data_IF_217962658952
#
_entry.id   IF_217962658952
#
_cell.length_a   1.000
_cell.length_b   1.000
_cell.length_c   1.000
_cell.angle_alpha   90.00
_cell.angle_beta   90.00
_cell.angle_gamma   90.00
#
_symmetry.space_group_name_H-M   'P 1'
#
loop_
_entity.id
_entity.type
_entity.pdbx_description
1 polymer ?
#
# COMPACT_ATOMS: atom_id res chain seq x y z
N UNK A 1 -45.27 -20.28 45.67
CA UNK A 1 -44.22 -21.03 44.42
C UNK A 1 -44.37 -19.78 43.32
N UNK A 2 -43.83 -19.15 42.61
CA UNK A 2 -43.98 -18.66 41.49
C UNK A 2 -42.51 -18.58 40.70
N UNK A 3 -42.77 -19.81 39.58
CA UNK A 3 -41.62 -20.12 38.66
C UNK A 3 -40.87 -19.02 38.10
N UNK A 4 -40.07 -18.71 38.47
CA UNK A 4 -38.91 -17.88 37.53
C UNK A 4 -38.20 -18.51 36.49
N UNK A 5 -38.63 -18.18 34.91
CA UNK A 5 -38.27 -18.10 33.73
C UNK A 5 -37.38 -17.35 33.23
N UNK A 6 -35.91 -18.10 33.38
CA UNK A 6 -34.89 -17.27 32.99
C UNK A 6 -35.08 -17.25 31.33
N UNK A 7 -35.24 -16.02 30.63
CA UNK A 7 -35.29 -15.96 28.91
C UNK A 7 -33.89 -15.25 28.47
N UNK A 8 -33.12 -15.68 28.23
CA UNK A 8 -31.69 -16.05 27.88
C UNK A 8 -31.97 -14.86 26.83
N UNK A 9 -31.48 -13.40 26.72
CA UNK A 9 -31.43 -12.23 26.08
C UNK A 9 -30.41 -12.64 25.00
N UNK A 10 -30.40 -13.27 23.82
CA UNK A 10 -29.89 -13.03 22.82
C UNK A 10 -29.61 -11.54 22.38
N UNK A 11 -28.91 -11.06 22.21
CA UNK A 11 -28.29 -9.27 21.81
C UNK A 11 -28.35 -9.75 20.66
N UNK A 12 -29.61 -9.89 19.58
CA UNK A 12 -29.23 -9.47 18.18
C UNK A 12 -28.19 -8.47 17.62
N UNK A 13 -27.35 -8.58 16.80
CA UNK A 13 -26.32 -7.90 16.47
C UNK A 13 -26.90 -7.55 14.87
N UNK A 14 -27.17 -5.98 15.39
CA UNK A 14 -28.15 -4.89 14.50
C UNK A 14 -27.38 -4.62 13.41
N UNK A 15 -27.18 -5.67 12.57
CA UNK A 15 -26.54 -4.87 11.17
C UNK A 15 -27.01 -3.70 10.66
N UNK A 16 -26.20 -3.23 10.54
CA UNK A 16 -26.20 -1.81 10.28
C UNK A 16 -26.58 -1.64 8.50
N UNK A 17 -27.96 -1.85 8.53
CA UNK A 17 -28.15 -1.50 7.32
C UNK A 17 -27.20 0.32 6.98
N UNK A 18 -26.67 0.54 6.41
CA UNK A 18 -25.57 1.39 5.74
C UNK A 18 -26.64 2.19 4.80
N UNK A 19 -27.09 2.92 5.80
CA UNK A 19 -28.06 4.11 4.73
C UNK A 19 -27.17 4.56 4.13
N UNK A 20 -27.16 4.85 2.79
CA UNK A 20 -26.00 5.31 1.50
C UNK A 20 -26.33 7.12 1.72
N UNK A 21 -25.88 6.82 2.67
CA UNK A 21 -24.92 9.04 2.69
C UNK A 21 -24.05 8.37 2.20
N UNK A 22 -23.65 8.71 1.07
CA UNK A 22 -22.21 8.37 0.62
C UNK A 22 -21.38 9.32 1.30
N UNK A 23 -21.09 9.16 2.27
CA UNK A 23 -19.37 9.47 3.07
C UNK A 23 -18.54 9.49 1.57
N UNK A 24 -18.68 10.82 1.24
CA UNK A 24 -17.42 10.90 0.10
C UNK A 24 -16.24 10.75 0.59
N UNK A 25 -15.58 9.60 0.05
CA UNK A 25 -14.02 9.40 0.53
C UNK A 25 -13.26 10.60 0.81
N UNK A 26 -12.62 10.75 1.87
CA UNK A 26 -12.03 12.22 2.32
C UNK A 26 -11.15 12.29 0.98
N UNK A 27 -11.21 13.76 0.34
CA UNK A 27 -10.67 13.76 -0.93
C UNK A 27 -8.82 13.36 -0.89
N UNK A 28 -8.35 12.63 -1.61
CA UNK A 28 -7.03 12.67 -1.58
C UNK A 28 -5.93 12.78 -2.90
N UNK A 29 -5.28 12.89 -2.82
CA UNK A 29 -4.37 13.47 -3.96
C UNK A 29 -2.96 12.74 -4.30
N UNK A 30 -2.71 12.38 -5.68
CA UNK A 30 -1.03 11.96 -5.65
C UNK A 30 -0.53 12.87 -6.21
N UNK A 31 0.85 12.62 -5.23
CA UNK A 31 2.05 14.21 -5.18
C UNK A 31 3.08 13.42 -5.93
N UNK A 32 3.99 14.12 -6.49
CA UNK A 32 4.96 13.72 -7.28
C UNK A 32 6.41 14.62 -6.49
N UNK A 33 7.22 14.35 -6.17
CA UNK A 33 8.61 14.99 -5.72
C UNK A 33 9.68 14.07 -6.13
N UNK A 34 10.57 15.37 -6.96
CA UNK A 34 12.28 14.46 -6.96
C UNK A 34 12.82 14.21 -5.75
N UNK A 35 13.71 13.14 -6.44
CA UNK A 35 14.87 12.55 -5.52
C UNK A 35 15.90 12.76 -5.83
N UNK A 36 17.24 13.64 -5.07
CA UNK A 36 18.24 13.47 -5.57
C UNK A 36 19.32 12.99 -3.94
N UNK A 37 21.17 12.56 -4.61
CA UNK A 37 22.01 12.67 -4.08
C UNK A 37 22.67 13.62 -4.03
N UNK A 38 22.77 15.02 -2.62
CA UNK A 38 23.48 15.93 -2.85
C UNK A 38 24.85 15.98 -2.27
N UNK A 39 26.14 15.50 -2.62
CA UNK A 39 27.08 15.50 -1.40
C UNK A 39 26.66 14.79 -0.27
N UNK A 40 26.71 12.90 -1.18
CA UNK A 40 26.53 12.07 -0.22
C UNK A 40 25.21 11.90 0.81
N UNK A 41 23.97 13.01 0.30
CA UNK A 41 23.49 13.35 1.35
C UNK A 41 21.47 13.05 0.18
N UNK A 42 20.72 12.42 0.62
CA UNK A 42 19.22 11.95 0.27
C UNK A 42 18.94 13.22 0.52
N UNK A 43 18.23 14.38 -0.76
CA UNK A 43 17.57 15.02 -0.74
C UNK A 43 15.96 14.99 -1.21
N UNK A 44 14.99 15.48 -0.81
CA UNK A 44 13.90 15.63 -1.45
C UNK A 44 13.93 16.89 -2.17
N UNK A 45 13.07 17.10 -3.09
CA UNK A 45 12.79 18.56 -3.91
C UNK A 45 11.11 18.75 -3.69
N UNK A 46 10.77 20.09 -4.04
CA UNK A 46 9.23 20.54 -4.35
C UNK A 46 8.12 19.38 -4.79
N UNK A 47 7.53 18.95 -4.35
CA UNK A 47 6.47 18.26 -4.68
C UNK A 47 5.31 18.68 -5.62
N UNK A 48 4.91 18.47 -6.41
CA UNK A 48 3.33 18.68 -7.51
C UNK A 48 2.57 17.81 -7.42
N UNK A 49 1.24 18.06 -7.42
CA UNK A 49 -0.09 17.71 -6.89
C UNK A 49 0.19 16.98 -8.97
N UNK A 50 -0.30 16.21 -9.24
CA UNK A 50 -0.34 14.81 -10.38
C UNK A 50 -1.44 14.88 -10.53
N UNK A 51 -2.19 15.07 -9.94
CA UNK A 51 -3.73 14.32 -10.05
C UNK A 51 -4.56 16.06 -10.06
N UNK A 52 -4.53 16.41 -9.22
CA UNK A 52 -5.00 17.95 -8.74
C UNK A 52 -6.31 17.94 -9.21
N UNK A 53 -7.26 17.22 -8.50
CA UNK A 53 -8.70 17.49 -9.07
C UNK A 53 -9.61 17.31 -7.27
N UNK A 54 -10.74 17.50 -7.65
CA UNK A 54 -11.86 16.73 -6.59
C UNK A 54 -12.05 15.29 -6.54
N UNK A 55 -11.88 14.65 -5.26
CA UNK A 55 -12.04 13.31 -5.56
C UNK A 55 -11.07 12.50 -4.64
N UNK A 56 -11.44 10.62 -4.84
CA UNK A 56 -10.04 9.87 -4.57
C UNK A 56 -8.96 9.53 -5.71
N UNK A 57 -7.74 10.01 -5.33
CA UNK A 57 -6.54 9.19 -5.96
C UNK A 57 -5.45 9.03 -4.91
N UNK A 58 -5.49 7.72 -5.18
CA UNK A 58 -4.54 6.96 -4.23
C UNK A 58 -3.72 5.74 -3.93
N UNK A 59 -3.00 5.00 -3.52
CA UNK A 59 -2.26 3.65 -3.83
C UNK A 59 -1.16 3.96 -4.86
N UNK A 60 -0.58 5.02 -5.25
CA UNK A 60 0.05 5.06 -6.24
C UNK A 60 1.21 3.86 -6.32
N UNK A 61 1.78 3.53 -7.56
CA UNK A 61 2.96 3.12 -7.69
C UNK A 61 3.49 3.02 -9.12
N UNK A 62 4.74 3.28 -9.63
CA UNK A 62 5.71 3.38 -10.76
C UNK A 62 5.60 1.99 -11.57
N UNK A 63 5.58 2.03 -12.72
CA UNK A 63 5.98 1.47 -13.62
C UNK A 63 7.37 0.71 -13.42
N UNK A 64 7.94 -0.23 -13.60
CA UNK A 64 9.18 -0.96 -13.73
C UNK A 64 10.21 -0.15 -14.76
N UNK A 65 9.29 0.62 -15.98
CA UNK A 65 10.29 1.42 -16.62
C UNK A 65 10.48 2.59 -16.82
N UNK A 66 10.16 2.78 -15.53
CA UNK A 66 10.01 4.36 -15.16
C UNK A 66 9.34 5.37 -16.34
N UNK A 67 8.27 4.78 -17.03
CA UNK A 67 7.47 5.65 -18.03
C UNK A 67 5.99 6.30 -16.97
N UNK A 68 5.68 6.14 -16.00
CA UNK A 68 4.35 6.68 -15.47
C UNK A 68 4.52 5.91 -13.93
N UNK A 69 2.82 6.57 -13.38
CA UNK A 69 2.72 5.60 -12.08
C UNK A 69 1.35 5.15 -12.08
N UNK A 70 0.95 4.49 -11.51
CA UNK A 70 -0.28 3.71 -11.57
C UNK A 70 -1.09 4.44 -9.97
N UNK A 71 -2.54 4.46 -10.33
CA UNK A 71 -2.88 4.82 -9.22
C UNK A 71 -4.17 4.36 -9.09
N UNK A 72 -5.09 4.17 -8.17
CA UNK A 72 -6.33 4.08 -7.97
C UNK A 72 -7.19 5.39 -8.16
N UNK A 73 -8.21 5.49 -8.52
CA UNK A 73 -8.90 6.39 -8.50
C UNK A 73 -10.71 6.69 -8.86
N UNK A 74 -11.12 7.18 -8.01
CA UNK A 74 -13.00 7.17 -7.79
C UNK A 74 -13.12 8.47 -8.36
N UNK A 75 -13.80 7.85 -9.96
CA UNK A 75 -14.43 9.35 -10.31
C UNK A 75 -16.05 9.57 -10.19
N UNK A 76 -16.66 10.59 -11.27
CA UNK A 76 -18.02 10.70 -10.66
C UNK A 76 -19.29 9.17 -10.69
N UNK A 77 -18.67 8.09 -11.57
CA UNK A 77 -19.26 7.04 -10.91
C UNK A 77 -19.22 6.42 -9.90
N UNK A 78 -18.89 6.56 -9.06
CA UNK A 78 -18.60 6.10 -7.55
C UNK A 78 -17.62 5.30 -7.56
N UNK A 79 -17.13 4.42 -8.87
CA UNK A 79 -16.57 3.31 -8.80
C UNK A 79 -14.88 3.58 -8.61
N UNK A 80 -14.19 2.69 -7.94
CA UNK A 80 -12.62 3.03 -8.07
C UNK A 80 -12.42 2.08 -9.13
N UNK A 81 -11.43 3.10 -10.24
CA UNK A 81 -10.72 2.28 -10.91
C UNK A 81 -8.92 2.30 -11.09
N UNK A 82 -8.11 1.84 -12.06
CA UNK A 82 -6.85 2.08 -12.14
C UNK A 82 -6.35 3.24 -13.20
N UNK A 83 -5.97 4.06 -12.74
CA UNK A 83 -5.77 5.21 -13.87
C UNK A 83 -3.61 5.05 -13.82
N UNK A 84 -3.56 5.82 -14.97
CA UNK A 84 -2.36 5.99 -15.12
C UNK A 84 -1.58 7.85 -15.51
N UNK A 85 -0.65 8.07 -14.74
CA UNK A 85 -0.30 9.03 -14.90
C UNK A 85 1.29 8.60 -15.54
N UNK A 86 1.29 9.68 -16.75
CA UNK A 86 2.94 9.58 -17.90
C UNK A 86 3.83 10.34 -17.56
N UNK A 87 5.03 10.04 -16.78
CA UNK A 87 5.90 10.58 -16.36
C UNK A 87 6.26 12.35 -17.43
N UNK A 88 6.38 11.59 -19.14
CA UNK A 88 6.93 12.53 -20.16
C UNK A 88 5.76 13.41 -20.31
N UNK A 89 4.64 13.15 -20.94
CA UNK A 89 3.32 13.58 -21.30
C UNK A 89 2.47 14.58 -20.08
N UNK A 90 3.19 13.73 -19.02
CA UNK A 90 1.94 14.72 -17.52
C UNK A 90 0.56 14.21 -18.66
N UNK A 91 0.41 13.35 -18.74
CA UNK A 91 -0.95 12.89 -19.21
C UNK A 91 -1.70 11.89 -17.99
N UNK A 92 -2.60 12.17 -17.64
CA UNK A 92 -3.50 11.24 -16.96
C UNK A 92 -4.78 10.17 -17.83
N UNK A 93 -4.38 9.14 -17.68
CA UNK A 93 -5.50 7.99 -18.68
C UNK A 93 -5.94 6.87 -17.72
N UNK A 94 -7.14 6.50 -17.91
CA UNK A 94 -7.87 5.42 -17.37
C UNK A 94 -7.32 4.21 -18.44
N UNK A 95 -6.70 2.98 -17.08
CA UNK A 95 -6.56 1.53 -17.64
C UNK A 95 -7.36 0.63 -17.64
N UNK A 96 -8.38 0.55 -16.09
CA UNK A 96 -9.10 -0.62 -16.15
C UNK A 96 -10.46 0.56 -16.37
N UNK A 97 -11.45 -0.21 -17.10
CA UNK A 97 -12.87 0.46 -17.05
C UNK A 97 -13.71 -1.21 -16.82
N UNK A 98 -13.88 -1.71 -15.89
CA UNK A 98 -14.66 -3.09 -15.03
C UNK A 98 -16.36 -1.92 -14.22
N UNK A 99 -16.67 -3.53 -14.19
CA UNK A 99 -17.54 -3.27 -13.23
C UNK A 99 -17.59 -3.38 -11.75
N UNK A 100 -16.28 -3.63 -11.35
CA UNK A 100 -16.06 -3.91 -9.85
C UNK A 100 -15.19 -2.79 -9.98
N UNK A 101 -14.90 -2.46 -8.29
CA UNK A 101 -13.68 -1.66 -8.33
C UNK A 101 -12.49 -1.82 -7.92
N UNK A 102 -11.24 -1.51 -8.51
CA UNK A 102 -10.01 -1.98 -8.08
C UNK A 102 -9.29 -1.02 -7.30
N UNK A 103 -7.77 -1.79 -6.60
CA UNK A 103 -7.52 -0.76 -5.92
C UNK A 103 -5.93 -1.61 -5.94
N UNK A 104 -4.66 -0.20 -5.17
CA UNK A 104 -3.74 -1.08 -5.31
C UNK A 104 -2.77 -1.21 -6.07
N UNK A 105 -2.66 -1.08 -7.60
CA UNK A 105 -2.48 -1.34 -8.95
C UNK A 105 -0.59 -1.83 -8.25
N UNK A 106 0.00 -2.94 -8.53
CA UNK A 106 1.49 -3.06 -8.27
C UNK A 106 1.86 -3.80 -9.39
N UNK A 107 2.60 -3.25 -10.07
CA UNK A 107 3.59 -3.74 -11.46
C UNK A 107 3.81 -5.05 -11.34
N UNK A 108 3.75 -5.99 -12.48
CA UNK A 108 4.31 -7.59 -12.14
C UNK A 108 6.12 -7.28 -13.23
N UNK A 109 6.69 -8.25 -12.65
CA UNK A 109 8.06 -8.15 -13.05
C UNK A 109 8.29 -8.33 -14.48
N UNK A 110 6.95 -9.25 -15.34
CA UNK A 110 7.28 -9.36 -16.74
C UNK A 110 6.86 -7.80 -17.52
N UNK A 111 6.88 -6.87 -16.60
CA UNK A 111 6.24 -5.47 -16.94
C UNK A 111 5.45 -4.99 -18.21
N UNK A 112 4.45 -6.25 -18.30
CA UNK A 112 3.07 -6.26 -19.26
C UNK A 112 1.84 -6.18 -18.21
N UNK A 113 1.81 -6.27 -16.99
CA UNK A 113 0.74 -6.95 -16.14
C UNK A 113 1.22 -5.85 -14.79
N UNK A 114 -0.28 -5.90 -14.29
CA UNK A 114 -0.20 -5.55 -12.73
C UNK A 114 -1.20 -6.26 -12.01
N UNK A 115 -0.97 -6.52 -10.84
CA UNK A 115 -1.99 -6.99 -9.85
C UNK A 115 -2.62 -5.85 -8.50
N UNK A 116 -4.06 -6.31 -8.36
CA UNK A 116 -4.92 -5.25 -8.08
C UNK A 116 -5.86 -5.99 -6.97
N UNK A 117 -6.14 -5.46 -5.53
CA UNK A 117 -7.20 -6.07 -4.72
C UNK A 117 -8.49 -5.31 -5.66
N UNK A 118 -9.30 -6.59 -6.06
CA UNK A 118 -10.49 -5.92 -6.45
C UNK A 118 -11.99 -6.72 -5.77
N UNK A 119 -13.02 -5.49 -5.41
CA UNK A 119 -14.08 -5.85 -4.49
C UNK A 119 -15.10 -6.66 -6.07
N UNK A 120 -15.06 -7.96 -5.51
CA UNK A 120 -16.14 -8.13 -6.38
C UNK A 120 -17.69 -8.23 -6.39
N UNK A 121 -18.53 -8.59 -7.23
CA UNK A 121 -19.69 -7.94 -7.44
C UNK A 121 -20.76 -8.37 -5.90
N UNK A 122 -20.10 -9.74 -5.47
CA UNK A 122 -20.42 -10.02 -3.84
C UNK A 122 -19.89 -9.73 -2.74
N UNK A 123 -18.86 -8.61 -3.04
CA UNK A 123 -18.22 -8.01 -1.72
C UNK A 123 -17.05 -8.42 -1.39
N UNK A 124 -16.81 -9.98 -2.14
CA UNK A 124 -15.13 -10.11 -1.87
C UNK A 124 -14.53 -9.31 -2.28
N UNK A 125 -13.18 -9.40 -1.31
CA UNK A 125 -12.01 -8.63 -1.82
C UNK A 125 -10.27 -10.05 -2.15
N UNK A 126 -10.05 -10.24 -3.03
CA UNK A 126 -9.23 -10.76 -3.65
C UNK A 126 -8.25 -10.47 -4.42
N UNK A 127 -7.50 -11.17 -4.72
CA UNK A 127 -5.92 -10.44 -5.46
C UNK A 127 -6.25 -10.56 -7.08
N UNK A 128 -6.49 -9.93 -7.80
CA UNK A 128 -6.35 -10.28 -9.80
C UNK A 128 -5.47 -9.70 -10.06
N UNK A 129 -5.20 -10.22 -11.65
CA UNK A 129 -4.25 -9.82 -12.15
C UNK A 129 -4.55 -9.19 -13.54
N UNK A 130 -4.39 -7.99 -14.07
CA UNK A 130 -4.83 -7.47 -15.43
C UNK A 130 -3.70 -7.05 -16.48
N UNK A 131 -3.76 -7.23 -17.73
CA UNK A 131 -2.49 -6.70 -18.83
C UNK A 131 -2.31 -5.32 -18.57
N UNK A 132 -1.69 -5.06 -18.65
CA UNK A 132 -1.33 -2.77 -19.06
C UNK A 132 -1.42 -2.69 -20.32
N UNK A 133 -1.67 -3.71 -21.45
CA UNK A 133 -1.85 -3.38 -22.38
C UNK A 133 -3.12 -3.38 -23.03
N UNK A 134 -4.53 -3.75 -22.09
CA UNK A 134 -5.47 -4.62 -22.17
C UNK A 134 -6.10 -5.79 -22.99
N UNK A 135 -6.84 -5.98 -23.62
CA UNK A 135 -6.97 -7.37 -24.66
C UNK A 135 -7.22 -8.36 -23.80
N UNK A 136 -6.75 -9.04 -23.07
CA UNK A 136 -7.11 -10.01 -22.37
C UNK A 136 -7.54 -9.36 -20.72
N UNK A 137 -8.56 -10.64 -20.49
CA UNK A 137 -9.49 -10.53 -19.15
C UNK A 137 -8.40 -10.76 -18.03
N UNK A 138 -8.95 -10.02 -17.35
CA UNK A 138 -8.45 -10.56 -15.66
C UNK A 138 -8.47 -11.71 -15.03
N UNK A 139 -7.29 -12.03 -14.53
CA UNK A 139 -7.16 -13.45 -14.11
C UNK A 139 -6.72 -13.16 -12.34
N UNK A 140 -7.77 -14.24 -11.69
CA UNK A 140 -7.95 -14.73 -9.95
C UNK A 140 -6.11 -15.04 -9.73
N UNK A 141 -5.16 -14.60 -8.87
CA UNK A 141 -4.36 -14.83 -8.40
C UNK A 141 -4.30 -15.60 -7.47
N UNK A 142 -5.17 -15.41 -6.30
CA UNK A 142 -5.32 -16.17 -4.90
C UNK A 142 -7.18 -16.07 -4.93
N UNK A 143 -7.10 -17.35 -4.62
CA UNK A 143 -8.95 -17.92 -4.52
C UNK A 143 -9.10 -17.95 -2.91
N UNK A 144 -8.08 -18.58 -2.38
CA UNK A 144 -8.63 -18.60 -1.12
C UNK A 144 -8.24 -17.71 0.53
N UNK A 145 -7.41 -16.47 0.02
CA UNK A 145 -7.15 -15.80 0.98
C UNK A 145 -8.18 -14.12 0.34
N UNK A 146 -8.82 -14.09 1.89
CA UNK A 146 -10.07 -13.12 1.67
C UNK A 146 -10.34 -12.29 2.84
N UNK A 147 -10.67 -11.57 3.51
CA UNK A 147 -10.90 -10.36 2.67
C UNK A 147 -9.09 -9.43 2.57
N UNK A 148 -8.38 -9.36 1.17
CA UNK A 148 -7.51 -9.21 0.67
C UNK A 148 -7.25 -7.17 1.16
N UNK A 149 -6.50 -6.61 1.37
CA UNK A 149 -6.57 -4.84 1.74
C UNK A 149 -5.03 -4.40 0.65
N UNK A 150 -3.90 -5.06 1.30
CA UNK A 150 -2.69 -5.37 0.62
C UNK A 150 -2.13 -6.04 0.60
N UNK A 151 -1.12 -6.05 -0.47
CA UNK A 151 -0.23 -6.83 -1.31
C UNK A 151 0.88 -6.35 -1.43
N UNK A 152 1.83 -7.62 -1.61
CA UNK A 152 3.45 -7.14 -2.75
C UNK A 152 3.85 -8.70 -2.68
N UNK A 153 4.54 -8.35 -3.87
CA UNK A 153 5.41 -10.04 -3.73
C UNK A 153 6.73 -10.16 -3.03
N UNK A 154 6.98 -10.82 -2.96
CA UNK A 154 8.47 -11.52 -2.46
C UNK A 154 8.86 -12.03 -3.64
N UNK A 155 8.77 -12.62 -4.45
CA UNK A 155 8.85 -13.11 -5.84
C UNK A 155 8.02 -13.37 -6.94
N UNK A 156 8.37 -13.99 -8.10
CA UNK A 156 7.34 -13.93 -9.00
C UNK A 156 6.18 -14.88 -8.75
N UNK A 157 6.09 -15.65 -7.53
CA UNK A 157 4.87 -16.56 -7.05
C UNK A 157 4.35 -16.22 -5.93
N UNK A 158 5.52 -15.60 -4.85
CA UNK A 158 5.07 -15.82 -3.62
C UNK A 158 4.59 -14.36 -2.90
N UNK A 159 3.03 -14.11 -2.93
CA UNK A 159 2.63 -12.81 -2.22
C UNK A 159 2.51 -12.76 -0.56
N UNK A 160 3.10 -11.29 0.23
CA UNK A 160 2.57 -11.31 1.28
C UNK A 160 1.51 -9.96 1.35
N UNK A 161 0.82 -10.55 1.97
CA UNK A 161 -0.70 -9.58 1.59
C UNK A 161 -1.41 -9.28 3.17
N UNK A 162 -1.81 -7.99 3.61
CA UNK A 162 -2.51 -7.69 4.77
C UNK A 162 -3.71 -8.42 4.46
N UNK A 163 -4.34 -8.83 4.94
CA UNK A 163 -6.07 -9.54 5.16
C UNK A 163 -6.31 -9.08 6.19
N UNK A 164 -7.81 -8.27 6.25
CA UNK A 164 -8.28 -7.68 7.15
C UNK A 164 -8.76 -8.42 7.98
N UNK A 165 -9.07 -7.50 9.45
CA UNK A 165 -9.72 -8.54 10.36
C UNK A 165 -9.09 -7.61 11.99
N UNK A 166 -9.66 -8.09 12.74
CA UNK A 166 -9.33 -7.70 14.25
C UNK A 166 -8.59 -8.88 15.41
N UNK A 167 -7.30 -8.81 15.35
CA UNK A 167 -6.34 -7.89 14.69
C UNK A 167 -6.53 -8.31 12.91
N UNK A 168 -5.61 -7.38 12.30
CA UNK A 168 -5.60 -7.55 10.97
C UNK A 168 -3.94 -8.37 11.12
N UNK A 169 -3.90 -9.09 9.81
CA UNK A 169 -3.02 -10.43 9.50
C UNK A 169 -2.09 -10.02 8.33
N UNK A 170 -0.87 -10.92 8.70
CA UNK A 170 -0.02 -10.95 7.18
C UNK A 170 -0.13 -12.18 7.05
N UNK A 171 -0.79 -12.55 5.70
CA UNK A 171 -0.66 -13.87 4.85
C UNK A 171 0.27 -14.18 4.10
N UNK A 172 1.37 -15.29 3.98
CA UNK A 172 2.16 -15.60 2.59
C UNK A 172 1.23 -16.38 2.03
N UNK A 173 0.83 -16.30 0.72
CA UNK A 173 0.95 -17.41 -0.13
C UNK A 173 1.40 -17.38 -1.47
N UNK A 174 0.94 -18.43 -2.15
CA UNK A 174 1.77 -19.14 -3.07
C UNK A 174 0.88 -19.02 -4.34
N UNK A 175 1.16 -18.36 -5.40
CA UNK A 175 -0.01 -18.51 -6.09
C UNK A 175 -0.62 -19.97 -7.47
N UNK A 176 0.42 -20.51 -7.03
CA UNK A 176 0.34 -21.87 -7.88
C UNK A 176 -0.01 -22.78 -7.67
N UNK A 177 -0.41 -23.24 -6.21
CA UNK A 177 -0.59 -24.41 -5.73
C UNK A 177 -1.80 -23.34 -4.58
N UNK A 178 -1.86 -22.44 -4.52
CA UNK A 178 -3.10 -21.92 -3.05
C UNK A 178 -2.58 -22.44 -2.00
N UNK A 179 -1.77 -22.28 -1.38
CA UNK A 179 -1.19 -23.00 -0.14
C UNK A 179 -1.30 -20.93 0.76
N UNK A 180 -1.84 -21.16 1.28
CA UNK A 180 -1.84 -19.48 2.20
C UNK A 180 -1.67 -20.04 4.14
N UNK A 181 -0.71 -19.10 4.57
CA UNK A 181 -0.48 -19.05 5.87
C UNK A 181 -0.66 -17.34 6.38
N UNK A 182 -1.30 -17.64 7.67
CA UNK A 182 -0.76 -16.62 8.81
C UNK A 182 0.84 -16.31 8.78
N UNK A 183 1.41 -16.01 8.86
CA UNK A 183 2.62 -15.67 9.38
C UNK A 183 2.63 -14.54 10.59
N UNK A 184 2.15 -13.54 10.65
CA UNK A 184 2.04 -12.09 11.86
C UNK A 184 0.17 -11.67 12.04
N UNK A 185 0.56 -11.25 12.88
CA UNK A 185 -0.88 -11.07 13.61
C UNK A 185 -0.67 -9.29 14.33
N UNK A 186 -1.80 -8.23 13.88
CA UNK A 186 -1.52 -6.60 14.91
C UNK A 186 -0.45 -6.16 13.59
N UNK A 187 -0.48 -6.24 12.19
CA UNK A 187 0.20 -5.38 11.65
C UNK A 187 -0.60 -4.23 10.79
N UNK A 188 0.85 -3.77 10.71
CA UNK A 188 -0.19 -2.11 9.58
C UNK A 188 -0.52 -2.41 8.03
N UNK A 189 -0.61 -1.23 7.50
CA UNK A 189 -1.15 -1.40 6.06
C UNK A 189 0.14 -1.50 5.01
N UNK A 190 1.31 -0.82 5.28
CA UNK A 190 2.30 -0.86 4.39
C UNK A 190 3.29 -1.95 4.76
N UNK A 191 3.14 -2.70 3.44
CA UNK A 191 3.84 -3.80 3.10
C UNK A 191 4.66 -3.16 1.95
N UNK A 192 6.41 -3.76 1.86
CA UNK A 192 7.11 -3.27 1.30
C UNK A 192 7.83 -4.45 0.82
N UNK A 193 8.64 -4.87 -0.81
CA UNK A 193 9.15 -5.80 -0.93
C UNK A 193 11.03 -5.47 -0.37
N UNK A 194 11.48 -6.72 -0.08
CA UNK A 194 13.19 -6.11 0.17
C UNK A 194 14.12 -5.88 -0.95
N UNK A 195 14.77 -4.75 -1.12
CA UNK A 195 15.20 -4.59 -2.34
C UNK A 195 16.35 -5.95 -2.45
N UNK A 196 16.60 -6.76 -3.76
CA UNK A 196 17.51 -7.57 -3.99
C UNK A 196 17.53 -8.59 -2.92
N UNK A 197 16.57 -8.88 -2.18
CA UNK A 197 16.12 -10.05 -1.49
C UNK A 197 14.72 -10.67 -1.41
N UNK A 198 14.26 -12.02 -1.48
CA UNK A 198 13.27 -12.76 -1.65
C UNK A 198 12.31 -12.39 0.12
N UNK A 199 12.14 -11.19 0.01
CA UNK A 199 11.17 -10.70 1.64
C UNK A 199 10.27 -9.82 1.53
N UNK A 200 9.55 -9.39 2.61
CA UNK A 200 8.55 -8.55 2.88
C UNK A 200 9.15 -7.82 3.98
N UNK A 201 8.83 -6.15 4.50
CA UNK A 201 8.95 -5.53 5.24
C UNK A 201 7.34 -4.86 5.58
N UNK A 202 7.39 -4.81 6.82
CA UNK A 202 5.79 -4.88 7.22
C UNK A 202 6.08 -3.86 8.72
N UNK A 203 5.29 -3.26 8.81
CA UNK A 203 5.05 -2.53 9.98
C UNK A 203 4.17 -3.74 11.48
N UNK A 204 4.35 -3.64 12.57
CA UNK A 204 3.57 -4.80 13.66
C UNK A 204 3.59 -3.77 14.56
N UNK A 205 2.43 -4.09 15.31
CA UNK A 205 2.38 -3.11 16.67
C UNK A 205 2.90 -4.24 18.19
N UNK A 206 3.48 -3.84 18.82
CA UNK A 206 3.51 -4.76 19.92
C UNK A 206 3.78 -3.54 20.90
N UNK A 207 3.14 -3.91 21.72
CA UNK A 207 2.59 -3.11 23.38
C UNK A 207 1.93 -1.81 22.75
N UNK A 208 2.81 -0.40 23.34
CA UNK A 208 2.33 0.79 22.74
C UNK A 208 3.22 1.09 21.49
N UNK A 209 4.29 0.44 20.86
CA UNK A 209 4.94 0.80 20.18
C UNK A 209 4.60 0.13 18.76
N UNK A 210 4.76 0.49 17.31
CA UNK A 210 5.13 0.19 16.63
C UNK A 210 6.53 0.14 15.91
N UNK A 211 6.73 -1.19 15.60
CA UNK A 211 8.20 -1.57 14.91
C UNK A 211 7.96 -2.11 13.41
N UNK A 212 9.12 -1.72 12.65
CA UNK A 212 9.16 -1.89 11.29
C UNK A 212 9.86 -3.65 11.48
N UNK A 213 9.24 -4.59 10.84
CA UNK A 213 9.79 -5.89 10.56
C UNK A 213 10.00 -6.15 9.36
N UNK A 214 11.05 -7.50 9.39
CA UNK A 214 11.39 -7.98 7.96
C UNK A 214 11.54 -9.55 7.94
N UNK A 215 10.53 -9.86 7.05
CA UNK A 215 10.92 -11.41 6.82
C UNK A 215 11.85 -11.93 5.30
N UNK A 216 12.40 -12.63 5.52
CA UNK A 216 13.24 -13.07 4.14
C UNK A 216 13.05 -14.64 4.31
N UNK A 217 12.65 -14.64 2.82
CA UNK A 217 12.62 -15.99 2.16
C UNK A 217 13.93 -16.70 1.94
N UNK A 218 14.53 -17.62 2.66
CA UNK A 218 15.64 -18.50 2.61
C UNK A 218 15.53 -19.44 1.27
N UNK A 219 16.67 -20.23 0.86
CA UNK A 219 16.62 -21.60 0.17
C UNK A 219 15.98 -22.49 0.99
N UNK A 220 15.30 -23.15 1.20
CA UNK A 220 14.93 -24.37 1.74
C UNK A 220 13.12 -23.91 1.81
N UNK A 221 13.01 -22.86 1.75
CA UNK A 221 11.23 -22.20 1.98
C UNK A 221 11.29 -22.06 3.82
N UNK A 222 12.79 -21.83 4.19
CA UNK A 222 13.09 -21.36 5.44
C UNK A 222 12.37 -19.62 5.72
N UNK A 223 11.68 -19.43 6.31
CA UNK A 223 11.54 -17.38 6.85
C UNK A 223 11.76 -17.49 8.04
N UNK A 224 12.68 -16.47 7.68
CA UNK A 224 13.43 -15.59 8.97
C UNK A 224 12.69 -14.35 9.35
N UNK A 225 12.54 -13.65 10.40
CA UNK A 225 12.00 -13.16 11.11
C UNK A 225 13.07 -11.91 11.80
N UNK A 226 13.31 -11.14 11.31
CA UNK A 226 13.83 -9.39 12.50
C UNK A 226 13.31 -8.23 12.35
N UNK A 227 13.50 -7.34 13.40
CA UNK A 227 13.17 -6.27 13.80
C UNK A 227 13.72 -5.07 13.13
N UNK A 228 13.83 -4.57 12.34
CA UNK A 228 14.62 -3.40 11.67
C UNK A 228 15.26 -2.08 12.60
N UNK A 229 13.31 -1.66 12.98
CA UNK A 229 13.50 -0.13 13.82
C UNK A 229 12.13 0.22 14.50
N UNK A 230 12.08 1.03 15.25
CA UNK A 230 10.97 1.61 15.74
C UNK A 230 10.13 2.46 14.61
N UNK A 231 9.07 2.09 14.17
CA UNK A 231 8.53 3.19 13.46
C UNK A 231 8.35 4.81 13.88
N UNK A 232 8.09 5.44 13.28
CA UNK A 232 7.47 7.01 13.62
C UNK A 232 6.61 6.94 13.88
N UNK A 233 6.09 7.97 15.07
CA UNK A 233 4.88 7.86 15.82
C UNK A 233 3.92 8.18 14.67
N UNK A 234 2.78 6.98 14.85
CA UNK A 234 1.73 7.31 13.91
C UNK A 234 1.96 6.59 12.30
N UNK A 235 2.83 6.24 12.52
CA UNK A 235 3.41 6.18 11.12
C UNK A 235 3.12 4.38 10.83
N UNK A 236 2.79 3.88 9.57
CA UNK A 236 2.74 2.20 8.94
C UNK A 236 2.83 2.46 7.48
N UNK A 237 2.70 3.70 6.95
CA UNK A 237 3.71 3.27 5.71
C UNK A 237 5.27 3.88 5.49
N UNK A 238 5.76 3.13 4.70
CA UNK A 238 7.21 3.42 4.45
C UNK A 238 7.49 2.59 3.20
N UNK A 239 8.51 3.22 2.29
CA UNK A 239 9.15 2.47 1.19
C UNK A 239 10.29 2.48 0.81
N UNK A 240 11.08 1.05 0.45
CA UNK A 240 12.51 1.54 -0.11
C UNK A 240 12.87 2.22 -0.79
N UNK A 241 14.31 2.88 -0.80
CA UNK A 241 14.90 3.49 -2.12
C UNK A 241 15.36 2.28 -2.81
N UNK A 242 15.95 2.44 -4.06
CA UNK A 242 17.12 1.61 -4.61
C UNK A 242 18.07 1.07 -3.96
N UNK A 243 18.64 1.99 -2.99
CA UNK A 243 20.12 1.56 -2.43
C UNK A 243 19.36 1.01 -1.12
N UNK A 244 18.01 0.29 -0.75
CA UNK A 244 18.39 -0.34 0.56
C UNK A 244 17.44 0.68 1.72
N UNK A 245 17.74 1.94 1.92
CA UNK A 245 17.14 2.32 2.94
C UNK A 245 15.80 3.04 2.62
N UNK A 246 15.11 2.88 4.24
CA UNK A 246 13.66 3.39 4.00
C UNK A 246 13.33 4.57 4.59
N UNK A 247 12.28 5.34 3.48
CA UNK A 247 11.67 6.29 3.64
C UNK A 247 10.37 6.00 4.14
N UNK A 248 10.18 6.96 5.40
CA UNK A 248 8.71 7.52 5.97
C UNK A 248 8.45 8.87 6.23
N UNK A 249 7.12 9.55 5.93
CA UNK A 249 6.59 10.97 6.47
C UNK A 249 5.90 10.67 8.04
N UNK A 250 6.23 11.84 8.44
CA UNK A 250 5.93 12.18 9.63
C UNK A 250 5.35 13.71 9.57
N UNK A 251 4.14 14.35 9.40
CA UNK A 251 3.38 15.24 8.82
C UNK A 251 3.54 15.54 7.44
N UNK A 252 4.78 16.51 7.23
CA UNK A 252 4.92 16.96 5.92
C UNK A 252 6.65 16.34 5.83
N UNK A 253 7.16 15.95 6.85
CA UNK A 253 8.18 16.16 7.04
C UNK A 253 8.76 14.53 6.60
N UNK A 254 9.63 14.27 5.49
CA UNK A 254 10.11 13.66 5.24
C UNK A 254 11.72 12.52 5.55
N UNK A 255 11.25 11.63 6.40
CA UNK A 255 12.90 10.59 7.53
C UNK A 255 13.06 9.63 6.57
N UNK A 256 14.77 9.29 6.41
CA UNK A 256 15.42 8.38 6.13
C UNK A 256 15.70 7.63 7.10
N UNK A 257 15.62 5.91 7.25
CA UNK A 257 16.20 5.48 8.07
C UNK A 257 17.21 4.47 7.30
N UNK A 258 18.55 4.07 7.63
CA UNK A 258 19.31 3.20 7.22
C UNK A 258 20.01 2.30 8.78
N UNK A 259 20.44 1.10 8.62
CA UNK A 259 21.06 0.27 9.10
C UNK A 259 22.08 0.61 9.97
N UNK A 260 23.25 1.62 8.78
CA UNK A 260 23.87 1.74 9.61
C UNK A 260 23.98 3.28 10.70
N UNK A 261 22.92 3.77 10.63
CA UNK A 261 22.67 5.01 11.34
C UNK A 261 22.19 4.39 12.78
N UNK A 262 23.39 5.42 13.68
CA UNK A 262 23.20 4.77 15.02
C UNK A 262 22.31 5.69 16.09
N UNK A 263 22.03 7.11 15.37
CA UNK A 263 21.65 7.97 15.92
C UNK A 263 19.81 8.13 15.53
N UNK A 264 18.90 8.75 16.44
CA UNK A 264 17.65 8.52 16.93
C UNK A 264 16.70 7.49 16.13
N UNK A 265 16.79 7.04 16.81
CA UNK A 265 16.81 5.00 16.20
C UNK A 265 16.95 4.56 14.68
N UNK A 266 17.93 5.45 14.32
CA UNK A 266 18.18 5.21 12.98
C UNK A 266 17.46 6.22 12.04
N UNK A 267 16.70 6.81 12.21
CA UNK A 267 15.94 7.98 11.15
C UNK A 267 16.45 9.45 11.21
N UNK A 268 16.91 9.89 10.17
CA UNK A 268 17.08 10.78 9.98
C UNK A 268 16.71 11.90 8.89
N UNK A 269 16.12 13.63 9.27
CA UNK A 269 15.95 14.26 8.33
C UNK A 269 15.96 14.15 6.59
N UNK A 270 14.95 14.26 6.13
CA UNK A 270 15.66 14.18 4.83
C UNK A 270 15.37 15.71 4.10
N UNK A 271 14.20 16.25 4.55
CA UNK A 271 13.63 17.21 3.88
C UNK A 271 11.83 17.75 4.22
N UNK A 272 11.37 18.67 3.89
CA UNK A 272 9.86 18.89 3.82
C UNK A 272 9.46 18.54 2.21
N UNK A 273 7.95 17.95 2.52
CA UNK A 273 7.58 17.84 1.29
C UNK A 273 6.59 18.61 0.27
N UNK A 274 6.69 19.81 1.31
CA UNK A 274 5.65 21.14 1.35
C UNK A 274 4.91 21.50 2.58
N UNK A 275 5.19 22.62 2.65
CA UNK A 275 4.55 23.42 3.86
C UNK A 275 2.85 23.23 3.76
N UNK A 276 2.24 23.13 3.11
CA UNK A 276 0.53 22.86 3.02
C UNK A 276 0.19 21.60 2.96
N UNK A 277 1.07 20.62 2.79
CA UNK A 277 0.64 19.09 2.96
C UNK A 277 0.32 18.40 4.21
N UNK A 278 -0.64 17.61 4.04
CA UNK A 278 -1.42 17.33 5.23
C UNK A 278 -1.24 15.53 4.91
N UNK A 279 -1.70 14.82 5.88
CA UNK A 279 -2.48 13.50 5.70
C UNK A 279 -1.33 12.63 4.81
N UNK A 280 -0.02 12.99 5.01
CA UNK A 280 0.88 12.14 3.73
C UNK A 280 1.02 10.58 3.91
N UNK A 281 0.63 10.04 3.09
CA UNK A 281 0.49 8.12 3.37
C UNK A 281 1.55 8.12 2.00
N UNK A 282 1.11 6.49 2.45
CA UNK A 282 1.12 5.44 0.59
C UNK A 282 2.45 5.97 -0.08
N UNK A 283 3.77 5.71 0.82
CA UNK A 283 4.71 6.46 -0.36
C UNK A 283 4.95 4.99 -1.54
N UNK A 284 5.86 5.54 -2.64
CA UNK A 284 6.55 4.94 -3.56
C UNK A 284 7.36 5.70 -4.01
N UNK A 285 8.77 4.86 -4.38
CA UNK A 285 9.88 5.47 -5.00
C UNK A 285 10.06 4.78 -6.23
N UNK A 286 10.41 5.61 -7.51
CA UNK A 286 10.96 5.19 -8.82
C UNK A 286 11.80 3.97 -8.75
N UNK A 287 11.91 3.03 -9.81
CA UNK A 287 12.74 2.09 -9.80
C UNK A 287 14.19 2.85 -9.82
N UNK A 288 14.31 3.86 -10.82
CA UNK A 288 15.76 4.62 -10.61
C UNK A 288 16.20 5.48 -9.41
N UNK A 289 15.12 5.49 -8.51
CA UNK A 289 15.01 6.65 -7.40
C UNK A 289 15.04 7.66 -7.53
N UNK A 290 14.88 8.28 -8.62
CA UNK A 290 14.71 9.52 -9.22
C UNK A 290 13.34 10.57 -8.65
N UNK A 291 12.22 9.74 -7.78
CA UNK A 291 11.22 10.15 -7.49
C UNK A 291 10.52 9.22 -6.51
N UNK A 292 9.83 10.70 -5.69
CA UNK A 292 8.72 9.49 -4.68
C UNK A 292 7.59 10.23 -5.19
N UNK A 293 6.47 9.40 -5.11
CA UNK A 293 5.20 9.58 -5.15
C UNK A 293 4.56 9.20 -3.97
N UNK A 294 3.47 10.00 -3.31
CA UNK A 294 2.75 9.82 -2.02
C UNK A 294 1.46 10.36 -2.05
N UNK A 295 0.77 9.94 -1.17
CA UNK A 295 -0.60 10.63 -1.26
C UNK A 295 -0.71 11.50 -0.21
N UNK A 296 -1.07 12.51 -0.32
CA UNK A 296 -1.81 13.46 0.79
C UNK A 296 -2.79 13.92 0.99
N UNK A 297 -3.45 14.82 2.02
CA UNK A 297 -4.77 15.38 1.56
C UNK A 297 -4.53 16.59 0.30
N UNK A 298 -5.60 17.26 0.02
CA UNK A 298 -5.86 18.08 -1.30
C UNK A 298 -5.76 19.85 -0.90
N UNK A 299 -4.47 20.06 -0.92
CA UNK A 299 -4.53 21.32 -0.87
C UNK A 299 -5.55 22.51 -0.91
N UNK A 300 -5.99 23.19 -0.54
CA UNK A 300 -7.00 24.22 -0.94
C UNK A 300 -6.59 25.12 -2.06
N UNK A 301 -7.14 24.94 -3.18
CA UNK A 301 -7.46 26.30 -3.82
C UNK A 301 -7.21 27.34 -3.75
#
# INVERSE_FOLDING_TARGET
>A
MRSMTWRASALLAMCMIADAAAAQAPGTDVFLAPLRIEQGVLRVGAAVNVTNRPGYDNQPAFLRDNSGILFTSIRDDAQADIYRYDLRTRAVSQVTMTPESEYSATPLADGASFSVVRVEADSTQRLWRFPLGGGAGPTLLVDRVKPVGYHTWIDDSTLAMFVLGTPATLQIAHTRHGDAAVFARGIGRGLQPVPGARGVTYARQAGDTVYIEEIRLLPGNTMVERRLARALPGQDYFVYTPAGELLAAAGNTLYRWSQDCRVNDGWERVGELGPALTGVTRLAVSPDGRWLAFVADPVPR
#
